data_IF_191706425922
#
_entry.id   IF_191706425922
#
_cell.length_a   1.000
_cell.length_b   1.000
_cell.length_c   1.000
_cell.angle_alpha   90.00
_cell.angle_beta   90.00
_cell.angle_gamma   90.00
#
_symmetry.space_group_name_H-M   'P 1'
#
loop_
_entity.id
_entity.type
_entity.pdbx_description
1 polymer ?
#
# COMPACT_ATOMS: atom_id res chain seq x y z
N UNK A 1 -3.57 -0.78 -52.05
CA UNK A 1 -3.64 0.48 -50.71
C UNK A 1 -4.21 -0.23 -49.13
N UNK A 2 -4.23 -1.75 -49.39
CA UNK A 2 -5.55 -2.13 -48.40
C UNK A 2 -4.47 -3.01 -47.25
N UNK A 3 -3.84 -3.42 -47.36
CA UNK A 3 -3.30 -4.34 -46.16
C UNK A 3 -2.59 -2.84 -45.55
N UNK A 4 -2.25 -1.84 -45.81
CA UNK A 4 -2.17 -1.37 -44.20
C UNK A 4 -3.11 -0.41 -43.73
N UNK A 5 -4.14 -0.76 -43.89
CA UNK A 5 -5.56 -0.10 -43.19
C UNK A 5 -5.98 -1.34 -42.61
N UNK A 6 -5.75 -2.51 -42.58
CA UNK A 6 -6.02 -3.94 -41.52
C UNK A 6 -5.23 -4.19 -40.66
N UNK A 7 -3.85 -3.50 -40.42
CA UNK A 7 -3.06 -2.81 -39.93
C UNK A 7 -3.67 -2.06 -38.80
N UNK A 8 -4.08 -0.99 -39.24
CA UNK A 8 -4.59 -0.14 -37.98
C UNK A 8 -5.43 0.14 -37.45
N UNK A 9 -6.67 -0.94 -38.35
CA UNK A 9 -7.91 -1.25 -37.74
C UNK A 9 -7.45 -2.18 -36.24
N UNK A 10 -6.79 -3.33 -36.23
CA UNK A 10 -6.21 -3.93 -35.32
C UNK A 10 -5.76 -3.54 -34.27
N UNK A 11 -4.72 -3.12 -34.64
CA UNK A 11 -4.14 -2.08 -33.29
C UNK A 11 -5.02 -1.28 -32.95
N UNK A 12 -5.51 -0.24 -33.59
CA UNK A 12 -6.87 0.25 -32.73
C UNK A 12 -7.85 -1.02 -31.76
N UNK A 13 -7.92 -2.03 -32.57
CA UNK A 13 -8.95 -2.82 -31.32
C UNK A 13 -8.58 -3.04 -30.58
N UNK A 14 -6.65 -3.27 -30.35
CA UNK A 14 -6.38 -4.00 -29.29
C UNK A 14 -5.95 -2.78 -28.42
N UNK A 15 -5.76 -1.88 -28.91
CA UNK A 15 -5.66 -0.36 -27.95
C UNK A 15 -6.95 -0.50 -26.99
N UNK A 16 -8.53 -0.51 -28.00
CA UNK A 16 -9.84 0.32 -27.27
C UNK A 16 -9.61 -0.69 -26.24
N UNK A 17 -9.79 -2.85 -26.54
CA UNK A 17 -9.72 -3.72 -25.56
C UNK A 17 -8.97 -3.51 -24.56
N UNK A 18 -7.67 -3.20 -24.68
CA UNK A 18 -6.68 -3.01 -23.85
C UNK A 18 -6.83 -1.80 -22.54
N UNK A 19 -7.49 -0.71 -23.08
CA UNK A 19 -8.32 0.16 -22.01
C UNK A 19 -9.11 -0.32 -21.25
N UNK A 20 -9.56 -1.18 -21.47
CA UNK A 20 -10.51 -1.67 -20.50
C UNK A 20 -9.94 -2.87 -19.69
N UNK A 21 -9.00 -3.24 -19.71
CA UNK A 21 -8.22 -4.30 -18.47
C UNK A 21 -7.84 -3.75 -17.44
N UNK A 22 -7.14 -2.41 -17.83
CA UNK A 22 -6.54 -1.23 -16.87
C UNK A 22 -7.61 -0.44 -15.88
N UNK A 23 -9.09 -0.66 -16.28
CA UNK A 23 -10.10 -0.05 -15.04
C UNK A 23 -11.06 -0.98 -13.85
N UNK A 24 -10.77 -2.19 -14.38
CA UNK A 24 -11.31 -3.49 -13.50
C UNK A 24 -10.08 -3.77 -12.60
N UNK A 25 -9.28 -3.70 -13.05
CA UNK A 25 -7.57 -4.17 -11.71
C UNK A 25 -7.46 -3.42 -10.42
N UNK A 26 -7.82 -1.96 -10.21
CA UNK A 26 -8.31 -1.49 -9.33
C UNK A 26 -8.90 -1.40 -8.39
N UNK A 27 -10.43 -1.77 -8.50
CA UNK A 27 -11.46 -1.50 -7.63
C UNK A 27 -10.98 -3.48 -6.75
N UNK A 28 -10.88 -4.13 -7.95
CA UNK A 28 -10.84 -5.79 -7.49
C UNK A 28 -9.72 -6.23 -6.52
N UNK A 29 -8.86 -4.74 -5.83
CA UNK A 29 -8.03 -4.95 -4.76
C UNK A 29 -7.80 -4.57 -4.12
N UNK A 30 -8.50 -3.74 -3.37
CA UNK A 30 -8.79 -3.04 -2.91
C UNK A 30 -10.06 -3.25 -1.43
N UNK A 31 -9.82 -4.53 -1.17
CA UNK A 31 -10.17 -4.71 -0.03
C UNK A 31 -10.40 -3.60 0.88
N UNK A 32 -11.59 -2.99 0.88
CA UNK A 32 -11.41 -1.46 1.71
C UNK A 32 -12.43 -2.06 3.25
N UNK A 33 -12.84 -3.45 3.48
CA UNK A 33 -12.08 -3.59 4.62
C UNK A 33 -10.90 -4.25 5.68
N UNK A 34 -9.87 -4.58 4.55
CA UNK A 34 -8.26 -4.67 5.54
C UNK A 34 -7.67 -3.64 4.98
N UNK A 35 -6.58 -3.50 5.94
CA UNK A 35 -5.20 -2.77 5.90
C UNK A 35 -4.56 -3.54 6.15
N UNK A 36 -3.32 -3.68 5.14
CA UNK A 36 -2.33 -4.00 5.71
C UNK A 36 -1.04 -2.92 5.33
N UNK A 37 -0.45 -2.22 6.77
CA UNK A 37 0.79 -1.65 6.29
C UNK A 37 2.32 -1.68 7.20
N UNK A 38 3.00 -1.21 5.73
CA UNK A 38 4.45 -1.52 6.19
C UNK A 38 5.25 -0.27 6.16
N UNK A 39 6.03 -0.18 7.33
CA UNK A 39 6.38 1.29 7.75
C UNK A 39 7.79 1.16 8.17
N UNK A 40 8.93 1.56 7.32
CA UNK A 40 9.97 1.39 7.79
C UNK A 40 10.58 2.48 9.14
N UNK A 41 11.16 1.35 10.13
CA UNK A 41 11.25 1.99 11.14
C UNK A 41 12.46 3.19 11.19
N UNK A 42 13.35 3.23 10.64
CA UNK A 42 14.49 4.26 10.70
C UNK A 42 15.83 3.55 10.61
N UNK A 43 15.86 1.99 10.52
CA UNK A 43 17.33 1.94 10.55
C UNK A 43 16.81 0.37 9.74
N UNK A 44 18.29 -0.10 8.95
CA UNK A 44 18.87 -1.31 8.25
C UNK A 44 19.30 -2.04 9.77
N UNK A 45 18.99 -3.25 8.74
CA UNK A 45 19.97 -4.89 9.70
C UNK A 45 20.60 -5.37 8.47
N UNK A 46 21.97 -5.80 9.32
CA UNK A 46 22.76 -6.25 8.81
C UNK A 46 23.09 -8.08 9.03
N UNK A 47 23.69 -8.91 8.34
CA UNK A 47 24.11 -10.36 8.74
C UNK A 47 25.68 -9.93 8.99
N UNK A 48 25.55 -10.22 10.87
CA UNK A 48 26.92 -10.33 11.18
C UNK A 48 27.50 -11.79 11.01
N UNK A 49 29.06 -11.72 11.25
CA UNK A 49 29.92 -13.26 10.64
C UNK A 49 29.39 -14.34 11.85
N UNK A 50 28.88 -13.90 12.53
CA UNK A 50 28.27 -14.93 13.11
C UNK A 50 26.94 -16.40 12.83
N UNK A 51 26.31 -15.31 11.60
CA UNK A 51 24.89 -15.18 10.80
C UNK A 51 24.23 -15.25 11.15
N UNK A 52 23.95 -14.03 12.65
CA UNK A 52 22.88 -13.43 13.06
C UNK A 52 22.59 -12.39 12.49
N UNK A 53 21.09 -12.18 12.53
CA UNK A 53 21.13 -10.47 12.30
C UNK A 53 21.01 -9.57 13.33
N UNK A 54 21.44 -8.23 12.40
CA UNK A 54 20.98 -7.05 13.74
C UNK A 54 20.07 -6.87 13.96
N UNK A 55 19.80 -6.59 15.33
CA UNK A 55 18.23 -6.39 15.87
C UNK A 55 18.16 -5.28 15.93
N UNK A 56 16.47 -5.73 15.42
CA UNK A 56 15.79 -4.06 15.37
C UNK A 56 15.06 -3.62 17.02
N UNK A 57 14.58 -2.43 16.80
CA UNK A 57 14.09 -2.01 17.51
C UNK A 57 12.37 -1.96 17.88
N UNK A 58 12.24 -2.06 18.73
CA UNK A 58 10.45 -1.98 19.37
C UNK A 58 9.91 -3.38 18.54
N UNK A 59 8.79 -3.26 17.83
CA UNK A 59 7.88 -4.26 17.14
C UNK A 59 8.67 -4.12 15.58
N UNK A 60 9.39 -3.97 15.41
CA UNK A 60 10.38 -4.11 14.09
C UNK A 60 10.89 -5.68 13.72
N UNK A 61 10.94 -6.26 12.61
CA UNK A 61 11.14 -6.99 12.21
C UNK A 61 12.12 -6.80 10.93
N UNK A 62 13.46 -7.52 11.09
CA UNK A 62 14.38 -7.43 9.84
C UNK A 62 14.00 -8.53 8.79
N UNK A 63 13.71 -7.35 7.49
CA UNK A 63 13.47 -8.04 6.51
C UNK A 63 14.58 -8.08 5.47
N UNK A 64 15.12 -8.91 5.16
CA UNK A 64 16.30 -9.39 4.07
C UNK A 64 15.70 -9.88 2.24
N UNK A 65 16.20 -9.74 1.50
CA UNK A 65 16.50 -10.71 0.10
C UNK A 65 17.03 -11.70 0.29
N UNK A 66 16.84 -13.40 -0.07
CA UNK A 66 17.46 -14.34 -0.01
C UNK A 66 18.84 -13.91 -0.67
N UNK A 67 20.65 -14.03 0.24
CA UNK A 67 21.49 -14.27 -0.48
C UNK A 67 21.87 -12.65 -0.27
N UNK A 68 21.61 -11.75 0.10
CA UNK A 68 22.04 -10.49 0.74
C UNK A 68 22.25 -10.54 2.38
N UNK A 69 23.48 -9.79 2.57
CA UNK A 69 24.11 -9.47 3.52
C UNK A 69 23.24 -8.52 4.24
N UNK A 70 22.34 -7.46 3.74
CA UNK A 70 21.42 -5.69 4.28
C UNK A 70 20.19 -6.34 4.22
N UNK A 71 19.23 -5.78 5.25
CA UNK A 71 17.95 -5.92 5.12
C UNK A 71 17.47 -4.43 5.58
N UNK A 72 16.39 -4.08 5.72
CA UNK A 72 15.51 -3.32 6.41
C UNK A 72 14.87 -3.57 8.02
N UNK A 73 14.75 -2.76 8.82
CA UNK A 73 14.04 -3.23 9.79
C UNK A 73 12.46 -2.40 9.58
N UNK A 74 11.45 -3.25 9.68
CA UNK A 74 10.19 -2.65 9.20
C UNK A 74 9.11 -3.39 10.03
N UNK A 75 8.30 -2.05 10.73
CA UNK A 75 7.04 -2.51 11.41
C UNK A 75 5.60 -3.22 10.42
N UNK A 76 5.23 -4.08 10.37
CA UNK A 76 4.18 -4.76 9.84
C UNK A 76 2.74 -4.77 10.85
N UNK A 77 1.98 -3.60 9.85
CA UNK A 77 0.60 -4.15 10.33
C UNK A 77 -0.60 -4.67 9.82
N UNK A 78 -1.68 -5.50 10.56
CA UNK A 78 -2.51 -5.92 9.80
C UNK A 78 -3.66 -5.29 10.63
N UNK A 79 -4.84 -4.62 9.49
CA UNK A 79 -5.76 -4.24 10.63
C UNK A 79 -7.37 -4.81 9.45
N UNK A 80 -8.07 -5.40 10.18
CA UNK A 80 -8.82 -5.64 9.69
C UNK A 80 -10.45 -4.69 10.46
N UNK A 81 -11.00 -4.02 9.30
CA UNK A 81 -12.18 -3.32 9.44
C UNK A 81 -13.74 -3.76 10.08
N UNK A 82 -13.77 -5.80 9.46
CA UNK A 82 -14.96 -5.73 9.58
C UNK A 82 -15.13 -6.29 11.09
N UNK A 83 -13.84 -6.09 12.05
CA UNK A 83 -14.37 -5.93 13.84
C UNK A 83 -14.54 -4.62 14.17
N UNK A 84 -14.27 -3.73 13.19
CA UNK A 84 -15.10 -2.74 14.34
C UNK A 84 -16.36 -2.04 13.72
N UNK A 85 -17.45 -1.63 14.57
CA UNK A 85 -18.57 -1.53 14.30
C UNK A 85 -18.73 -0.33 13.47
N UNK A 86 -19.96 0.09 12.26
CA UNK A 86 -19.94 0.96 11.54
C UNK A 86 -20.35 2.16 12.35
N UNK A 87 -19.16 2.98 11.93
CA UNK A 87 -19.46 4.52 12.99
C UNK A 87 -20.87 5.47 11.96
N UNK A 88 -21.44 5.66 13.25
CA UNK A 88 -22.34 6.29 12.68
C UNK A 88 -21.73 8.12 12.17
N UNK A 89 -22.31 8.77 11.24
CA UNK A 89 -21.82 10.10 11.21
C UNK A 89 -21.86 10.99 12.14
N UNK A 90 -22.75 10.96 13.77
CA UNK A 90 -22.50 11.71 14.87
C UNK A 90 -21.34 11.21 15.48
N UNK A 91 -21.27 9.81 15.51
CA UNK A 91 -19.83 9.51 16.09
C UNK A 91 -18.62 10.16 15.45
N UNK A 92 -18.69 10.24 14.28
CA UNK A 92 -17.56 10.68 13.34
C UNK A 92 -17.16 12.51 13.46
N UNK A 93 -18.55 12.93 13.72
CA UNK A 93 -18.13 14.42 13.77
C UNK A 93 -18.25 14.41 15.23
N UNK A 94 -17.86 13.86 15.94
CA UNK A 94 -17.55 13.70 17.84
C UNK A 94 -16.03 14.11 17.73
N UNK A 95 -15.43 13.18 16.94
CA UNK A 95 -14.04 12.89 16.64
C UNK A 95 -13.27 14.07 15.71
N UNK A 96 -13.64 14.25 14.34
CA UNK A 96 -13.30 15.21 14.17
C UNK A 96 -12.78 16.91 14.92
N UNK A 97 -11.01 16.34 14.62
CA UNK A 97 -10.45 17.57 14.83
C UNK A 97 -11.23 19.32 15.15
N UNK A 98 -11.71 19.97 15.93
CA UNK A 98 -11.91 21.58 15.38
C UNK A 98 -10.63 22.18 15.05
N UNK A 99 -11.67 23.24 14.53
CA UNK A 99 -10.22 24.36 14.02
C UNK A 99 -9.60 24.90 15.30
N UNK A 100 -8.50 25.06 15.37
CA UNK A 100 -8.57 26.02 16.71
C UNK A 100 -8.83 27.46 16.53
N UNK A 101 -9.71 27.72 18.08
CA UNK A 101 -10.11 28.96 17.99
C UNK A 101 -8.90 29.93 18.18
N UNK A 102 -9.01 30.82 17.02
CA UNK A 102 -8.07 31.67 16.58
C UNK A 102 -8.07 32.54 17.80
N UNK A 103 -8.24 32.78 19.21
CA UNK A 103 -8.31 33.92 19.80
C UNK A 103 -7.72 35.15 19.49
N UNK A 104 -8.69 36.35 18.55
CA UNK A 104 -8.18 37.59 18.11
C UNK A 104 -8.05 38.01 19.38
N UNK A 105 -6.69 38.58 19.96
CA UNK A 105 -6.94 39.42 21.33
C UNK A 105 -6.26 40.85 20.81
#
# INVERSE_FOLDING_TARGET
MEVKTFAFLQIAVFIALGIQIFLVGTDALNNENELFSVEYCGMNCTQQTNGSWTKCNGNCTCYHEDGKTDGLCLSTEYTDFTKFPNLTSEEIDKVTPRPEETKSH
#
